data_IF_772867508709
#
_entry.id   IF_772867508709
#
_cell.length_a   1.000
_cell.length_b   1.000
_cell.length_c   1.000
_cell.angle_alpha   90.00
_cell.angle_beta   90.00
_cell.angle_gamma   90.00
#
_symmetry.space_group_name_H-M   'P 1'
#
loop_
_entity.id
_entity.type
_entity.pdbx_description
1 polymer ?
#
# COMPACT_ATOMS: atom_id res chain seq x y z
N UNK A 1 -18.45 15.57 -15.86
CA UNK A 1 -17.37 14.23 -15.54
C UNK A 1 -17.81 14.30 -13.62
N UNK A 2 -18.44 13.42 -13.06
CA UNK A 2 -18.45 13.57 -11.41
C UNK A 2 -17.49 12.80 -10.70
N UNK A 3 -16.71 12.93 -10.05
CA UNK A 3 -15.67 12.82 -9.33
C UNK A 3 -16.05 12.39 -7.71
N UNK A 4 -15.29 11.50 -7.39
CA UNK A 4 -15.66 11.15 -5.48
C UNK A 4 -14.84 10.64 -5.32
N UNK A 5 -14.23 11.00 -3.86
CA UNK A 5 -13.22 10.59 -3.07
C UNK A 5 -13.70 9.81 -2.17
N UNK A 6 -13.15 8.77 -1.84
CA UNK A 6 -13.67 7.82 -0.76
C UNK A 6 -12.87 7.75 0.01
N UNK A 7 -12.85 8.34 1.70
CA UNK A 7 -11.74 8.15 2.57
C UNK A 7 -11.86 6.77 3.46
N UNK A 8 -10.78 5.77 4.02
CA UNK A 8 -10.44 4.77 4.97
C UNK A 8 -11.32 5.04 5.99
N UNK A 9 -11.78 3.99 6.85
CA UNK A 9 -12.03 4.80 8.44
C UNK A 9 -10.93 4.59 9.22
N UNK A 10 -11.18 5.60 10.19
CA UNK A 10 -10.38 5.97 11.14
C UNK A 10 -9.31 4.52 11.70
N UNK A 11 -10.12 3.32 11.59
CA UNK A 11 -9.21 2.32 12.05
C UNK A 11 -8.63 1.73 11.30
N UNK A 12 -8.14 1.85 9.72
CA UNK A 12 -7.16 1.87 9.06
C UNK A 12 -6.08 2.74 8.88
N UNK A 13 -6.20 3.98 9.25
CA UNK A 13 -5.57 4.71 9.45
C UNK A 13 -5.29 5.88 10.93
N UNK A 14 -5.13 5.40 12.07
CA UNK A 14 -4.85 5.95 13.34
C UNK A 14 -3.70 6.42 12.65
N UNK A 15 -3.62 8.05 13.64
CA UNK A 15 -2.59 9.40 13.31
C UNK A 15 -2.30 9.68 11.96
N UNK A 16 -3.04 9.40 10.63
CA UNK A 16 -2.82 9.60 9.43
C UNK A 16 -4.06 10.41 8.95
N UNK A 17 -5.13 10.16 9.26
CA UNK A 17 -6.63 11.18 8.92
C UNK A 17 -6.34 11.86 7.84
N UNK A 18 -5.41 12.93 8.73
CA UNK A 18 -5.13 14.22 7.82
C UNK A 18 -4.22 14.26 6.83
N UNK A 19 -3.25 13.58 6.89
CA UNK A 19 -2.43 13.17 5.81
C UNK A 19 -3.23 12.10 4.39
N UNK A 20 -4.26 11.41 4.91
CA UNK A 20 -4.98 10.95 4.10
C UNK A 20 -6.32 11.78 3.15
N UNK A 21 -6.75 12.67 3.49
CA UNK A 21 -7.55 13.89 3.61
C UNK A 21 -7.05 14.65 2.35
N UNK A 22 -5.79 14.97 3.08
CA UNK A 22 -5.13 15.92 2.20
C UNK A 22 -4.57 15.41 0.96
N UNK A 23 -4.13 13.68 0.51
CA UNK A 23 -3.99 13.38 -0.93
C UNK A 23 -5.14 13.39 -1.54
N UNK A 24 -6.51 12.69 -0.47
CA UNK A 24 -7.82 13.10 -1.71
C UNK A 24 -8.43 13.82 -1.94
N UNK A 25 -7.90 15.46 -1.32
CA UNK A 25 -8.60 16.58 -1.94
C UNK A 25 -7.65 16.89 -2.71
N UNK A 26 -6.26 16.85 -3.05
CA UNK A 26 -5.33 17.36 -3.98
C UNK A 26 -5.38 16.75 -5.42
N UNK A 27 -5.83 15.14 -5.01
CA UNK A 27 -6.42 14.60 -6.16
C UNK A 27 -7.78 14.70 -6.85
N UNK A 28 -9.03 15.28 -5.77
CA UNK A 28 -10.06 15.52 -6.54
C UNK A 28 -10.41 16.23 -6.71
N UNK A 29 -10.05 17.76 -6.42
CA UNK A 29 -9.78 19.13 -6.65
C UNK A 29 -10.10 19.88 -7.75
N UNK A 30 -9.74 19.66 -8.90
CA UNK A 30 -9.76 19.69 -10.33
C UNK A 30 -11.74 19.49 -10.78
N UNK A 31 -11.99 18.82 -9.91
CA UNK A 31 -13.15 18.85 -10.53
C UNK A 31 -14.62 18.86 -9.30
N UNK A 32 -13.51 19.50 -8.24
CA UNK A 32 -14.55 19.59 -7.55
C UNK A 32 -15.50 18.82 -6.38
N UNK A 33 -14.83 17.33 -6.39
CA UNK A 33 -15.28 16.35 -6.50
C UNK A 33 -14.96 16.03 -4.67
N UNK A 34 -16.52 15.48 -4.59
CA UNK A 34 -16.97 15.11 -3.32
C UNK A 34 -16.16 14.32 -2.19
N UNK A 35 -15.73 14.16 -0.86
CA UNK A 35 -15.54 13.56 -0.01
C UNK A 35 -15.98 12.83 0.62
N UNK A 36 -16.18 11.48 0.70
CA UNK A 36 -17.19 10.67 1.91
C UNK A 36 -16.49 9.63 2.37
N UNK A 37 -16.94 9.10 4.20
CA UNK A 37 -16.07 8.20 4.34
C UNK A 37 -16.73 6.78 4.05
N UNK A 38 -15.87 6.26 3.88
CA UNK A 38 -16.16 4.79 3.24
C UNK A 38 -17.66 4.10 4.45
N UNK A 39 -17.90 4.47 5.54
CA UNK A 39 -18.62 3.90 6.56
C UNK A 39 -19.77 4.78 6.12
N UNK A 40 -20.03 6.17 5.57
CA UNK A 40 -21.14 6.46 5.45
C UNK A 40 -22.25 5.81 4.75
N UNK A 41 -23.54 6.12 5.08
CA UNK A 41 -24.97 5.19 4.46
C UNK A 41 -24.84 5.61 2.65
N UNK A 42 -24.42 6.97 2.76
CA UNK A 42 -25.14 7.68 1.74
C UNK A 42 -24.05 6.92 0.36
N UNK A 43 -22.95 5.72 0.80
CA UNK A 43 -22.02 5.96 -0.07
C UNK A 43 -22.39 5.73 -1.18
N UNK A 44 -23.27 4.44 -1.42
CA UNK A 44 -24.28 4.09 -2.32
C UNK A 44 -24.53 4.67 -3.99
N UNK A 45 -25.61 5.94 -3.34
CA UNK A 45 -26.14 6.92 -3.83
C UNK A 45 -25.17 7.34 -4.53
N UNK A 46 -24.08 8.14 -3.87
CA UNK A 46 -23.14 8.97 -4.31
C UNK A 46 -22.63 8.26 -5.28
N UNK A 47 -22.11 6.73 -5.30
CA UNK A 47 -21.20 5.90 -6.13
C UNK A 47 -22.24 5.85 -7.68
N UNK A 48 -23.74 5.80 -7.63
CA UNK A 48 -24.76 5.13 -8.38
C UNK A 48 -24.45 6.54 -9.35
N UNK A 49 -24.33 8.14 -9.00
CA UNK A 49 -24.20 9.13 -10.02
C UNK A 49 -22.45 9.50 -10.53
N UNK A 50 -21.98 8.82 -10.00
CA UNK A 50 -19.91 8.77 -10.24
C UNK A 50 -19.99 8.29 -11.57
N UNK A 51 -18.59 9.18 -12.25
CA UNK A 51 -17.80 8.55 -13.08
C UNK A 51 -16.72 8.11 -12.59
N UNK A 52 -15.92 8.68 -11.57
CA UNK A 52 -14.82 8.46 -11.28
C UNK A 52 -14.97 8.59 -9.88
N UNK A 53 -13.96 7.25 -9.25
CA UNK A 53 -14.13 7.19 -7.73
C UNK A 53 -12.65 7.00 -7.67
N UNK A 54 -11.94 7.68 -6.71
CA UNK A 54 -10.48 7.88 -6.04
C UNK A 54 -11.44 7.41 -4.71
N UNK A 55 -10.72 5.73 -4.24
CA UNK A 55 -10.68 4.90 -3.67
C UNK A 55 -9.53 4.80 -2.11
N UNK A 56 -10.07 4.63 -1.13
CA UNK A 56 -8.93 4.23 0.02
C UNK A 56 -10.01 3.25 0.81
N UNK A 57 -11.08 3.04 0.17
CA UNK A 57 -12.02 2.08 1.11
C UNK A 57 -11.29 0.49 1.18
N UNK A 58 -11.30 0.06 2.59
CA UNK A 58 -11.56 -1.38 2.83
C UNK A 58 -12.07 -2.04 3.52
N UNK A 59 -13.06 -1.71 4.29
CA UNK A 59 -14.36 -2.69 4.69
C UNK A 59 -15.10 -3.07 3.70
N UNK A 60 -15.38 -4.78 3.92
CA UNK A 60 -16.16 -5.53 3.12
C UNK A 60 -17.36 -4.44 2.40
N UNK A 61 -18.28 -4.04 3.00
CA UNK A 61 -18.93 -3.33 2.79
C UNK A 61 -18.73 -2.62 1.24
N UNK A 62 -18.27 -1.45 1.70
CA UNK A 62 -17.72 -0.61 0.71
C UNK A 62 -16.89 -1.22 -0.14
N UNK A 63 -16.16 -2.14 -0.42
CA UNK A 63 -15.49 -2.70 -1.33
C UNK A 63 -16.61 -3.38 -2.18
N UNK A 64 -17.47 -4.02 -1.60
CA UNK A 64 -19.00 -4.26 -2.30
C UNK A 64 -19.61 -3.43 -2.70
N UNK A 65 -19.62 -1.75 -2.58
CA UNK A 65 -20.10 -1.13 -3.29
C UNK A 65 -19.57 -0.38 -4.31
N UNK A 66 -18.64 -0.34 -4.32
CA UNK A 66 -17.28 0.33 -5.42
C UNK A 66 -17.04 -1.35 -6.40
N UNK A 67 -17.52 -2.38 -6.07
CA UNK A 67 -17.63 -3.71 -7.10
C UNK A 67 -18.79 -3.29 -7.62
N UNK A 68 -20.00 -2.99 -7.16
CA UNK A 68 -21.18 -2.64 -8.04
C UNK A 68 -21.08 -1.32 -9.02
N UNK A 69 -20.85 -0.11 -8.29
CA UNK A 69 -20.22 1.40 -9.08
C UNK A 69 -19.27 0.83 -10.50
N UNK A 70 -18.22 -0.35 -10.20
CA UNK A 70 -17.33 -1.07 -11.25
C UNK A 70 -18.31 -1.73 -12.00
N UNK A 71 -18.69 -2.38 -12.05
CA UNK A 71 -19.77 -3.28 -12.91
C UNK A 71 -20.83 -2.48 -13.71
N UNK A 72 -20.47 -1.27 -13.18
CA UNK A 72 -22.02 -0.23 -14.04
C UNK A 72 -21.24 0.73 -15.03
N UNK A 73 -19.64 0.82 -14.76
CA UNK A 73 -19.04 0.97 -15.72
C UNK A 73 -18.35 2.37 -15.38
N UNK A 74 -18.35 2.45 -13.67
CA UNK A 74 -17.58 3.56 -13.21
C UNK A 74 -15.88 3.13 -13.30
N UNK A 75 -15.40 4.34 -12.90
CA UNK A 75 -13.90 4.30 -13.12
C UNK A 75 -13.53 4.19 -11.54
N UNK A 76 -12.98 2.95 -10.89
CA UNK A 76 -12.32 3.19 -9.85
C UNK A 76 -10.83 3.07 -9.06
N UNK A 77 -10.43 3.84 -8.80
CA UNK A 77 -8.82 3.94 -8.37
C UNK A 77 -8.41 3.96 -6.89
N UNK A 78 -8.09 2.87 -6.16
CA UNK A 78 -7.71 1.34 -6.41
C UNK A 78 -8.69 0.39 -6.39
N UNK A 79 -9.11 0.11 -7.84
CA UNK A 79 -10.14 -1.28 -7.62
C UNK A 79 -10.07 -1.96 -6.66
N UNK A 80 -10.97 -2.58 -6.12
CA UNK A 80 -11.72 -2.76 -4.94
C UNK A 80 -11.10 -4.53 -5.04
N UNK A 81 -10.84 -5.04 -5.92
CA UNK A 81 -9.79 -6.55 -6.54
C UNK A 81 -8.46 -6.00 -5.85
N UNK A 82 -7.79 -5.13 -6.16
CA UNK A 82 -6.38 -4.68 -6.13
C UNK A 82 -6.24 -4.62 -4.62
N UNK A 83 -7.40 -3.97 -3.93
CA UNK A 83 -7.45 -3.21 -2.29
C UNK A 83 -7.17 -5.19 -1.71
N UNK A 84 -8.51 -6.04 -1.91
CA UNK A 84 -8.73 -7.37 -1.49
C UNK A 84 -6.93 -8.33 -1.96
N UNK A 85 -6.48 -7.81 -2.98
CA UNK A 85 -5.04 -8.56 -3.58
C UNK A 85 -3.74 -7.84 -2.61
N UNK A 86 -4.16 -6.47 -1.73
CA UNK A 86 -3.61 -5.95 -0.93
C UNK A 86 -2.78 -6.65 0.40
N UNK A 87 -3.88 -7.81 0.99
CA UNK A 87 -3.73 -8.76 1.73
C UNK A 87 -2.00 -9.49 1.73
N UNK A 88 -1.31 -9.35 2.83
CA UNK A 88 0.16 -9.29 2.66
C UNK A 88 0.37 -11.40 2.50
N UNK A 89 -0.18 -12.01 2.10
CA UNK A 89 -0.32 -13.59 2.28
C UNK A 89 -0.16 -13.70 0.74
N UNK A 90 -1.55 -12.91 0.32
CA UNK A 90 -1.76 -12.58 -1.28
C UNK A 90 -0.61 -12.29 -1.94
N UNK A 91 -0.38 -10.62 -1.54
CA UNK A 91 0.86 -10.23 -2.11
C UNK A 91 2.38 -11.05 -2.15
N UNK A 92 2.64 -11.61 -1.03
CA UNK A 92 3.94 -12.66 -1.05
C UNK A 92 3.74 -14.00 -2.18
N UNK A 93 2.59 -14.32 -2.37
CA UNK A 93 2.66 -15.11 -3.58
C UNK A 93 2.83 -14.46 -4.72
N UNK A 94 1.76 -13.06 -5.14
CA UNK A 94 2.09 -12.58 -6.55
C UNK A 94 3.67 -12.01 -6.60
N UNK A 95 4.12 -11.58 -5.57
CA UNK A 95 5.69 -11.08 -5.78
C UNK A 95 6.17 -12.24 -6.60
N UNK A 96 6.53 -13.48 -5.88
CA UNK A 96 6.68 -14.63 -6.17
C UNK A 96 6.53 -14.93 -7.51
N UNK A 97 5.43 -14.90 -7.49
CA UNK A 97 4.71 -15.15 -9.62
C UNK A 97 5.64 -14.31 -10.09
N UNK A 98 5.47 -13.25 -9.61
CA UNK A 98 6.35 -12.18 -10.73
C UNK A 98 7.83 -11.83 -10.77
N UNK A 99 8.51 -12.79 -10.02
CA UNK A 99 10.09 -12.18 -9.70
C UNK A 99 10.14 -11.17 -8.93
N UNK A 100 9.55 -10.65 -7.96
CA UNK A 100 9.80 -9.49 -7.18
C UNK A 100 10.34 -9.76 -6.15
N UNK A 101 11.69 -9.64 -5.67
CA UNK A 101 12.36 -10.01 -4.31
C UNK A 101 11.71 -9.99 -3.42
N UNK A 102 11.64 -10.39 -2.50
CA UNK A 102 10.93 -10.71 -0.98
C UNK A 102 12.32 -11.46 0.30
N UNK A 103 11.79 -10.75 1.00
CA UNK A 103 12.37 -11.54 2.40
C UNK A 103 12.16 -13.08 2.17
N UNK A 104 13.44 -13.98 2.53
CA UNK A 104 13.47 -15.52 2.57
C UNK A 104 12.28 -15.90 4.21
N UNK A 105 12.18 -16.76 4.38
CA UNK A 105 11.28 -17.36 5.07
C UNK A 105 12.35 -17.18 6.11
N UNK A 106 13.37 -18.07 6.08
CA UNK A 106 14.27 -18.36 7.40
C UNK A 106 15.95 -17.42 6.78
N UNK A 107 16.53 -16.89 8.08
CA UNK A 107 17.33 -15.94 8.18
C UNK A 107 18.36 -16.03 9.84
N UNK A 108 19.71 -15.60 10.09
CA UNK A 108 19.94 -15.47 11.39
C UNK A 108 19.42 -14.18 11.63
N UNK A 109 19.67 -13.01 12.21
CA UNK A 109 19.03 -12.01 11.98
C UNK A 109 18.04 -11.45 12.90
N UNK A 110 16.83 -12.85 12.95
CA UNK A 110 15.62 -12.85 13.36
C UNK A 110 14.38 -12.45 12.33
N UNK A 111 13.34 -12.19 12.98
CA UNK A 111 11.96 -12.64 12.26
C UNK A 111 11.33 -11.82 12.12
N UNK A 112 10.46 -11.73 11.42
CA UNK A 112 9.46 -10.47 11.10
C UNK A 112 7.55 -11.59 11.05
N UNK A 113 6.71 -11.51 12.06
CA UNK A 113 5.63 -12.64 12.02
C UNK A 113 4.60 -11.33 11.80
N UNK A 114 4.00 -11.28 10.84
CA UNK A 114 3.04 -10.16 10.42
C UNK A 114 2.10 -10.82 9.75
N UNK A 115 0.90 -10.42 11.05
CA UNK A 115 -0.80 -10.83 10.11
C UNK A 115 -0.78 -10.73 9.07
N UNK A 116 -1.53 -11.92 8.06
CA UNK A 116 -1.20 -12.07 6.70
C UNK A 116 -2.73 -11.51 5.95
N UNK A 117 -3.99 -11.66 6.44
CA UNK A 117 -5.22 -11.52 6.21
C UNK A 117 -5.81 -10.54 5.67
N UNK A 118 -5.49 -9.18 7.30
CA UNK A 118 -5.98 -7.93 6.79
C UNK A 118 -5.07 -7.08 6.61
N UNK A 119 -5.15 -5.71 6.97
CA UNK A 119 -3.96 -4.97 7.50
C UNK A 119 -4.22 -4.51 9.04
N UNK A 120 -2.59 -4.23 9.42
CA UNK A 120 -2.32 -4.44 10.56
C UNK A 120 -3.37 -2.87 11.40
N UNK A 121 -3.89 -3.72 12.64
CA UNK A 121 -5.21 -2.74 13.19
C UNK A 121 -4.34 -2.50 14.29
N UNK A 122 -3.40 -3.24 14.98
CA UNK A 122 -2.29 -3.04 16.05
C UNK A 122 -0.87 -3.21 15.94
N UNK A 123 0.16 -2.74 16.75
CA UNK A 123 1.45 -3.48 16.95
C UNK A 123 1.77 -4.69 16.74
N UNK A 124 0.85 -5.70 17.65
CA UNK A 124 0.95 -6.74 18.00
C UNK A 124 0.29 -7.72 16.70
N UNK A 125 0.19 -7.29 15.37
CA UNK A 125 -0.60 -7.67 14.46
C UNK A 125 1.55 -7.98 13.33
N UNK A 126 2.20 -7.00 13.91
CA UNK A 126 3.68 -6.98 13.18
C UNK A 126 4.93 -7.28 14.32
N UNK A 127 5.18 -8.39 14.83
CA UNK A 127 6.35 -8.83 15.62
C UNK A 127 7.58 -8.87 15.28
N UNK A 128 8.38 -8.31 15.62
CA UNK A 128 9.93 -8.49 15.59
C UNK A 128 10.52 -9.87 16.82
N UNK A 129 10.57 -10.80 16.30
CA UNK A 129 11.43 -11.55 16.96
C UNK A 129 12.93 -12.22 16.89
N UNK A 130 13.43 -11.77 17.76
CA UNK A 130 14.70 -12.01 17.53
C UNK A 130 16.18 -13.19 17.52
N UNK A 131 15.12 -14.35 17.95
CA UNK A 131 15.11 -15.64 18.18
C UNK A 131 14.29 -16.56 17.89
N UNK A 132 14.49 -17.68 18.06
CA UNK A 132 13.48 -18.40 17.69
C UNK A 132 12.17 -19.38 18.23
N UNK A 133 12.76 -18.97 19.75
CA UNK A 133 11.90 -18.84 21.12
C UNK A 133 10.80 -17.99 21.08
N UNK A 134 11.43 -16.05 20.51
CA UNK A 134 10.62 -15.27 20.63
C UNK A 134 9.30 -15.28 19.64
N UNK A 135 10.10 -16.17 18.14
CA UNK A 135 8.85 -16.55 17.37
C UNK A 135 7.77 -17.27 17.51
N UNK A 136 8.48 -18.36 18.07
CA UNK A 136 7.53 -19.64 18.49
C UNK A 136 6.58 -19.00 19.89
N UNK A 137 6.99 -17.86 20.51
CA UNK A 137 5.85 -17.46 21.43
C UNK A 137 5.09 -16.51 20.64
N UNK A 138 5.30 -15.85 19.89
CA UNK A 138 4.43 -15.16 18.87
C UNK A 138 3.28 -15.86 17.96
N UNK A 139 3.73 -16.99 17.77
CA UNK A 139 2.83 -18.05 16.87
C UNK A 139 1.63 -18.10 17.82
N UNK A 140 2.53 -18.29 19.24
CA UNK A 140 1.30 -19.09 20.40
C UNK A 140 0.26 -18.02 20.41
N UNK A 141 0.69 -16.19 20.58
CA UNK A 141 -0.26 -15.41 20.67
C UNK A 141 -0.93 -15.00 19.33
N UNK A 142 -0.76 -15.49 18.24
CA UNK A 142 -1.41 -15.43 16.93
C UNK A 142 -2.65 -16.58 17.28
N UNK A 143 -2.27 -17.36 17.26
CA UNK A 143 -3.28 -18.87 17.28
C UNK A 143 -4.24 -18.51 18.72
N UNK A 144 -3.73 -18.16 20.11
CA UNK A 144 -4.63 -17.10 20.76
C UNK A 144 -5.91 -16.39 20.63
N UNK A 145 -5.32 -15.48 19.18
CA UNK A 145 -5.99 -14.50 19.24
C UNK A 145 -6.99 -15.08 17.85
N UNK A 146 -6.56 -16.08 17.53
CA UNK A 146 -7.76 -16.44 16.16
C UNK A 146 -7.09 -16.12 14.65
N UNK A 147 -5.80 -15.95 15.15
CA UNK A 147 -4.74 -15.47 13.59
C UNK A 147 -4.26 -16.61 13.12
N UNK A 148 -5.20 -17.28 12.09
CA UNK A 148 -4.37 -18.45 11.39
C UNK A 148 -3.48 -17.97 9.80
N UNK A 149 -4.00 -16.98 9.51
CA UNK A 149 -3.51 -16.75 8.37
C UNK A 149 -2.38 -15.17 8.45
N UNK A 150 -0.93 -15.66 8.52
CA UNK A 150 0.04 -15.15 9.05
C UNK A 150 1.57 -14.98 7.68
N UNK A 151 2.56 -14.03 7.76
CA UNK A 151 3.55 -14.11 7.28
C UNK A 151 4.94 -14.30 8.53
N UNK A 152 5.46 -15.61 7.67
CA UNK A 152 7.52 -15.47 8.84
C UNK A 152 8.09 -15.05 7.64
N UNK A 153 8.83 -13.67 7.91
CA UNK A 153 9.88 -13.21 7.03
C UNK A 153 11.22 -13.04 7.54
N UNK A 154 12.18 -13.39 7.33
CA UNK A 154 13.51 -13.06 7.75
C UNK A 154 13.55 -11.45 7.93
N UNK A 155 14.33 -11.25 8.93
CA UNK A 155 14.93 -9.67 8.74
C UNK A 155 15.94 -9.52 8.54
N UNK A 156 16.23 -8.35 7.48
CA UNK A 156 17.17 -8.34 6.48
C UNK A 156 17.78 -7.16 6.79
N UNK A 157 19.21 -7.30 7.35
CA UNK A 157 20.28 -6.07 7.90
C UNK A 157 19.73 -5.03 6.30
N UNK A 158 20.34 -3.90 6.40
CA UNK A 158 20.31 -2.69 5.38
C UNK A 158 19.68 -1.54 5.33
N UNK A 159 19.82 -0.69 4.05
CA UNK A 159 19.12 0.73 4.75
C UNK A 159 17.69 0.45 4.03
N UNK A 160 16.68 0.84 5.11
CA UNK A 160 15.32 0.72 4.98
C UNK A 160 15.10 2.19 4.04
N UNK A 161 13.86 2.00 2.85
CA UNK A 161 13.56 2.83 2.04
C UNK A 161 12.08 2.52 2.41
N UNK A 162 11.50 3.61 1.96
CA UNK A 162 10.04 4.22 1.88
C UNK A 162 10.12 4.17 -0.08
N UNK A 163 9.19 3.85 -0.68
CA UNK A 163 8.69 4.09 -2.23
C UNK A 163 7.36 4.51 -2.52
N UNK A 164 6.86 4.87 -3.42
CA UNK A 164 5.54 5.49 -3.57
C UNK A 164 5.71 5.81 -5.06
N UNK A 165 4.76 4.83 -5.85
CA UNK A 165 4.40 4.69 -7.03
C UNK A 165 2.87 4.92 -7.52
N UNK A 166 3.03 5.41 -9.41
CA UNK A 166 1.30 5.29 -9.67
C UNK A 166 1.58 4.69 -10.92
N UNK A 167 0.94 3.51 -11.36
CA UNK A 167 1.31 2.39 -12.55
C UNK A 167 0.67 3.75 -13.56
N UNK A 168 1.69 3.19 -14.81
CA UNK A 168 1.98 4.15 -16.08
C UNK A 168 1.39 5.25 -16.11
N UNK A 169 2.60 5.57 -14.96
CA UNK A 169 3.01 7.51 -14.97
C UNK A 169 4.63 7.35 -14.80
N UNK A 170 5.38 7.99 -14.83
CA UNK A 170 6.78 8.47 -14.53
C UNK A 170 6.87 8.68 -12.91
N UNK A 171 5.97 8.62 -12.51
CA UNK A 171 5.89 8.89 -10.87
C UNK A 171 6.32 7.79 -10.22
N UNK A 172 7.43 7.48 -9.59
CA UNK A 172 7.82 6.92 -8.78
C UNK A 172 9.23 7.39 -8.23
N UNK A 173 9.42 7.28 -6.41
CA UNK A 173 9.67 8.03 -5.21
C UNK A 173 9.81 7.51 -4.85
N UNK A 174 11.13 7.72 -3.78
CA UNK A 174 11.39 6.81 -2.11
C UNK A 174 12.46 7.83 -1.64
N UNK A 175 12.33 7.58 -0.47
CA UNK A 175 12.81 8.40 0.95
C UNK A 175 13.63 7.32 1.91
N UNK A 176 14.35 7.77 2.30
CA UNK A 176 15.39 7.00 3.57
C UNK A 176 13.95 7.81 5.15
N UNK A 177 13.86 6.86 5.68
CA UNK A 177 12.70 7.48 6.77
C UNK A 177 13.69 7.61 7.73
N UNK A 178 14.44 7.10 8.15
CA UNK A 178 16.00 7.43 9.03
C UNK A 178 16.46 8.72 8.92
N UNK A 179 16.05 9.18 8.04
CA UNK A 179 17.46 10.55 7.74
C UNK A 179 16.22 12.49 8.09
N UNK A 180 15.23 12.08 8.37
CA UNK A 180 14.31 12.55 9.46
C UNK A 180 14.29 12.81 10.71
N UNK A 181 14.19 11.57 11.17
CA UNK A 181 13.75 11.48 12.31
C UNK A 181 12.45 10.70 12.97
N UNK A 182 11.54 10.31 11.78
CA UNK A 182 10.51 10.28 12.00
C UNK A 182 10.13 8.63 11.33
N UNK A 183 10.08 8.46 12.84
CA UNK A 183 9.52 6.55 12.54
C UNK A 183 7.71 6.78 13.07
N UNK A 184 7.28 5.77 12.43
CA UNK A 184 5.58 5.73 12.62
C UNK A 184 5.58 4.92 13.61
N UNK A 185 6.17 3.94 14.18
CA UNK A 185 6.23 2.74 14.79
C UNK A 185 7.10 2.63 15.82
N UNK A 186 8.69 3.06 15.43
CA UNK A 186 9.65 2.84 16.05
C UNK A 186 10.82 1.41 15.52
N UNK A 187 10.31 0.99 14.69
CA UNK A 187 10.85 -0.32 14.22
C UNK A 187 11.83 -0.25 12.92
N UNK A 188 11.31 1.20 12.47
CA UNK A 188 12.23 1.61 11.51
C UNK A 188 13.89 1.72 11.95
N UNK A 189 13.84 2.31 12.97
CA UNK A 189 14.77 2.26 13.85
C UNK A 189 15.86 1.14 13.49
N UNK A 190 15.56 -0.17 13.90
CA UNK A 190 16.07 -1.38 13.80
C UNK A 190 17.22 -1.50 13.08
N UNK A 191 17.26 -1.11 12.21
CA UNK A 191 18.34 -1.46 11.04
C UNK A 191 19.08 -0.27 11.12
N UNK A 192 18.92 0.56 11.97
CA UNK A 192 19.65 1.96 12.49
C UNK A 192 19.81 3.68 11.33
N UNK A 193 20.75 3.73 11.47
CA UNK A 193 20.91 5.30 10.31
C UNK A 193 21.69 4.43 8.79
N UNK A 194 19.99 4.97 7.88
CA UNK A 194 21.18 4.59 6.41
C UNK A 194 22.35 5.08 5.92
N UNK A 195 22.88 3.94 5.26
CA UNK A 195 24.12 4.17 4.64
C UNK A 195 24.30 4.58 3.70
N UNK A 196 22.86 4.96 2.74
CA UNK A 196 22.62 5.21 1.05
C UNK A 196 23.96 4.69 0.48
N UNK A 197 23.21 3.31 0.85
CA UNK A 197 24.08 2.27 -0.24
C UNK A 197 23.28 2.14 -1.70
N UNK A 198 24.50 2.21 -2.74
CA UNK A 198 23.89 2.45 -4.12
C UNK A 198 23.31 1.36 -4.51
N UNK A 199 22.08 1.30 -5.24
CA UNK A 199 21.22 0.52 -5.94
C UNK A 199 20.75 1.40 -7.32
N UNK A 200 19.87 -0.04 -8.05
CA UNK A 200 19.15 0.58 -9.06
C UNK A 200 17.80 1.21 -9.06
N UNK A 201 17.52 2.04 -8.84
CA UNK A 201 16.34 2.54 -8.60
C UNK A 201 15.07 2.77 -9.74
N UNK A 202 15.81 2.35 -11.10
CA UNK A 202 15.36 1.57 -12.21
C UNK A 202 14.83 -0.12 -11.88
N UNK A 203 15.35 -0.95 -11.49
CA UNK A 203 14.98 -1.89 -11.23
C UNK A 203 14.16 -1.87 -10.10
N UNK A 204 14.20 -1.17 -8.92
CA UNK A 204 13.54 -1.17 -8.06
C UNK A 204 11.65 -0.31 -8.18
N UNK A 205 12.12 0.12 -9.23
CA UNK A 205 10.50 0.58 -9.53
C UNK A 205 9.90 0.00 -10.79
N UNK A 206 11.04 -1.10 -11.35
CA UNK A 206 10.47 -2.30 -12.41
C UNK A 206 9.50 -3.17 -11.31
N UNK A 207 10.62 -3.40 -10.33
CA UNK A 207 9.90 -4.73 -9.47
C UNK A 207 8.50 -4.46 -8.71
N UNK A 208 8.68 -3.40 -8.27
CA UNK A 208 7.57 -2.40 -7.71
C UNK A 208 5.97 -2.42 -8.65
N UNK A 209 6.40 -1.73 -9.96
CA UNK A 209 5.31 -1.71 -10.93
C UNK A 209 4.85 -3.34 -11.45
N UNK A 210 5.81 -4.29 -11.80
CA UNK A 210 5.43 -5.72 -11.35
C UNK A 210 4.51 -6.00 -10.59
N UNK A 211 4.70 -5.88 -9.47
CA UNK A 211 3.97 -5.85 -8.06
C UNK A 211 2.59 -5.61 -8.20
N UNK A 212 2.82 -4.11 -8.61
CA UNK A 212 1.56 -3.40 -8.44
C UNK A 212 0.69 -4.22 -9.55
N UNK A 213 0.79 -4.14 -11.03
CA UNK A 213 0.19 -4.94 -11.74
C UNK A 213 -0.30 -6.13 -11.32
N UNK A 214 0.66 -7.19 -11.05
CA UNK A 214 0.01 -8.29 -10.40
C UNK A 214 -1.01 -8.39 -9.27
N UNK A 215 -1.16 -7.17 -8.54
CA UNK A 215 -2.25 -6.62 -7.55
C UNK A 215 -3.21 -6.37 -7.84
N UNK A 216 -3.01 -5.63 -9.46
CA UNK A 216 -4.17 -4.84 -9.38
C UNK A 216 -4.38 -3.52 -9.25
N UNK A 217 -3.31 -2.47 -8.74
CA UNK A 217 -3.18 -1.65 -7.32
C UNK A 217 -2.54 -0.48 -7.99
N UNK A 218 -2.90 0.14 -8.90
CA UNK A 218 -2.15 1.17 -10.14
C UNK A 218 -1.72 2.32 -8.94
N UNK A 219 -2.04 2.75 -7.27
CA UNK A 219 -1.52 3.74 -6.62
C UNK A 219 -1.46 2.82 -5.68
N UNK A 220 0.18 3.40 -5.22
CA UNK A 220 0.72 2.10 -4.67
C UNK A 220 1.77 2.93 -4.09
N UNK A 221 2.54 1.96 -2.61
CA UNK A 221 3.79 2.33 -2.05
C UNK A 221 4.03 0.82 -1.08
N UNK A 222 5.13 1.08 -0.50
CA UNK A 222 5.75 0.22 0.24
C UNK A 222 7.35 0.46 0.69
N UNK A 223 8.10 -0.23 1.42
CA UNK A 223 9.17 -0.37 1.73
C UNK A 223 9.66 -1.31 1.64
N UNK A 224 11.25 -1.28 1.57
CA UNK A 224 12.41 -1.93 0.87
C UNK A 224 13.28 -1.93 1.84
N UNK A 225 14.11 -2.90 1.60
CA UNK A 225 15.48 -3.19 2.09
C UNK A 225 16.87 -2.97 0.85
N UNK A 226 17.75 -1.85 1.29
CA UNK A 226 19.16 -2.31 0.36
C UNK A 226 20.20 -3.05 0.89
N UNK A 227 20.84 -3.84 0.44
CA UNK A 227 21.83 -4.63 0.96
C UNK A 227 22.85 -3.76 0.71
N UNK A 228 24.36 -3.80 1.29
CA UNK A 228 25.24 -3.23 1.16
C UNK A 228 26.11 -3.45 -0.35
N UNK A 229 25.59 -4.33 -1.31
CA UNK A 229 26.19 -4.57 -2.51
C UNK A 229 24.74 -3.98 -3.44
N UNK A 230 24.27 -3.49 -2.96
CA UNK A 230 23.04 -2.72 -4.11
C UNK A 230 22.10 -3.49 -4.21
N UNK A 231 21.59 -5.05 -3.44
CA UNK A 231 20.42 -5.86 -3.78
C UNK A 231 19.25 -5.09 -3.31
N UNK A 232 17.69 -5.33 -3.73
CA UNK A 232 16.71 -4.75 -2.89
C UNK A 232 16.08 -5.81 -2.90
N UNK A 233 14.74 -5.83 -1.71
CA UNK A 233 14.04 -6.72 -1.42
C UNK A 233 12.63 -5.64 -0.43
N UNK A 234 11.61 -5.96 -1.47
CA UNK A 234 10.40 -5.55 -1.23
C UNK A 234 9.97 -6.45 0.13
N UNK A 235 9.86 -5.63 1.68
CA UNK A 235 9.29 -5.98 2.45
C UNK A 235 7.82 -5.35 3.29
N UNK A 236 7.34 -4.75 2.49
CA UNK A 236 6.05 -4.30 2.25
C UNK A 236 5.59 -3.46 1.40
N UNK A 237 4.10 -3.83 0.49
CA UNK A 237 3.69 -3.08 -0.29
C UNK A 237 1.90 -2.87 0.31
N UNK A 238 1.97 -1.72 -0.24
CA UNK A 238 0.27 -0.84 0.40
C UNK A 238 -0.37 -0.30 -0.83
N UNK A 239 -1.44 -0.59 -0.77
CA UNK A 239 -2.66 0.22 -1.65
C UNK A 239 -2.47 1.73 -0.94
N UNK A 240 -2.74 2.68 -2.10
CA UNK A 240 -3.43 4.30 -1.39
C UNK A 240 -2.39 4.85 -0.30
N UNK A 241 -1.01 4.86 -0.25
CA UNK A 241 -0.18 5.74 0.27
C UNK A 241 -0.31 7.35 0.88
N UNK A 242 0.08 7.70 2.07
CA UNK A 242 -0.75 9.23 2.01
C UNK A 242 0.18 10.15 1.46
N UNK A 243 1.20 9.65 1.05
CA UNK A 243 2.41 10.51 -0.08
C UNK A 243 2.83 12.05 0.68
N UNK A 244 3.01 11.69 1.71
CA UNK A 244 3.06 13.19 2.45
C UNK A 244 4.51 14.04 1.83
N UNK A 245 5.18 13.05 1.78
CA UNK A 245 6.23 13.82 1.36
C UNK A 245 6.71 14.29 -0.43
N UNK A 246 5.38 13.70 -1.26
CA UNK A 246 5.65 14.15 -2.60
C UNK A 246 4.00 14.10 -3.31
N UNK A 247 3.03 14.93 -2.42
CA UNK A 247 1.46 14.77 -2.27
C UNK A 247 1.13 15.82 -3.66
N UNK A 248 2.34 16.38 -4.44
CA UNK A 248 1.53 17.62 -4.97
C UNK A 248 1.94 16.59 -6.38
N UNK A 249 2.92 15.74 -6.38
CA UNK A 249 3.79 14.94 -7.44
C UNK A 249 2.46 14.05 -7.64
N UNK A 250 2.43 13.18 -6.43
CA UNK A 250 1.42 12.07 -6.92
C UNK A 250 0.41 12.24 -7.20
N UNK A 251 -0.33 13.71 -6.61
CA UNK A 251 -1.70 13.81 -6.87
C UNK A 251 -2.25 13.73 -8.46
N UNK A 252 -0.90 14.75 -9.14
CA UNK A 252 -1.08 14.92 -10.82
C UNK A 252 -1.11 13.45 -11.54
N UNK A 253 0.20 12.77 -10.78
CA UNK A 253 -0.14 11.69 -11.76
C UNK A 253 -1.13 10.74 -11.31
N UNK A 254 -1.59 10.56 -10.53
CA UNK A 254 -2.75 9.86 -10.13
C UNK A 254 -4.57 10.22 -11.36
N UNK A 255 -4.37 11.55 -11.02
CA UNK A 255 -5.01 12.35 -12.33
C UNK A 255 -4.98 11.44 -13.82
N UNK A 256 -3.76 11.61 -13.96
CA UNK A 256 -3.05 11.57 -15.75
C UNK A 256 -3.90 9.56 -15.79
N UNK A 257 -4.01 8.71 -14.83
CA UNK A 257 -4.42 7.31 -14.96
C UNK A 257 -5.92 7.74 -15.46
N UNK A 258 -6.78 9.05 -15.13
CA UNK A 258 -7.91 9.02 -15.68
C UNK A 258 -8.55 9.80 -16.91
N UNK A 259 -6.89 10.07 -16.93
CA UNK A 259 -7.16 10.97 -18.08
C UNK A 259 -6.90 9.70 -19.89
N UNK A 260 -6.40 8.81 -19.47
CA UNK A 260 -5.81 7.81 -20.31
C UNK A 260 -6.58 6.82 -20.33
N UNK A 261 -7.55 6.60 -19.35
CA UNK A 261 -8.82 6.18 -19.62
C UNK A 261 -9.93 6.56 -20.16
N UNK A 262 -10.05 7.62 -20.59
CA UNK A 262 -11.04 8.57 -21.54
C UNK A 262 -10.44 8.57 -22.83
N UNK A 263 -9.08 8.70 -23.21
CA UNK A 263 -8.76 8.77 -24.11
C UNK A 263 -8.45 6.88 -24.99
N UNK A 264 -8.82 5.92 -24.25
CA UNK A 264 -8.38 4.63 -24.72
C UNK A 264 -10.21 4.29 -24.98
N UNK A 265 -10.90 4.82 -24.84
CA UNK A 265 -12.79 4.62 -24.83
C UNK A 265 -12.79 5.28 -25.99
N UNK A 266 -13.25 4.06 -27.08
CA UNK A 266 -13.64 4.67 -28.39
C UNK A 266 -15.04 5.56 -28.57
N UNK A 267 -14.31 6.82 -28.81
CA UNK A 267 -15.68 7.60 -29.22
C UNK A 267 -16.77 6.46 -30.27
N UNK A 268 -17.87 6.39 -29.76
CA UNK A 268 -18.91 5.53 -30.15
C UNK A 268 -19.56 6.41 -30.83
#
# INVERSE_FOLDING_TARGET
MRVVGVRRALRFSPNNEEKDLAILRAVVAPWNGEIILEEDPSLPELLATASVVFSMARTSWALSCLDEAERRGVCVLNPPEGVRRCARTVLQRLAVASSVPVPPREGTAGWWLKRGDVAAQSRADVVFCPDREALDRALADFRSRGIDDYLVQAHLPGDLIKFYGVLSTDFFRFFYPGDDGQSKFGDESRNGRPHHYAFSQYDLHAAASRLATAARCPIYGGDAIISPDGFFVLIDFNDWPSFSRCRSEAAEAIRQLVMKAEESTPKG
#
